data_IF_622090797898
#
_entry.id   IF_622090797898
#
_cell.length_a   1.000
_cell.length_b   1.000
_cell.length_c   1.000
_cell.angle_alpha   90.00
_cell.angle_beta   90.00
_cell.angle_gamma   90.00
#
_symmetry.space_group_name_H-M   'P 1'
#
loop_
_entity.id
_entity.type
_entity.pdbx_description
1 polymer ?
#
# COMPACT_ATOMS: atom_id res chain seq x y z
N UNK A 1 -0.62 9.29 52.78
CA UNK A 1 -0.77 8.21 52.24
C UNK A 1 -1.70 8.79 50.84
N UNK A 2 -0.83 8.55 49.55
CA UNK A 2 -1.50 8.94 48.42
C UNK A 2 -2.41 8.19 47.92
N UNK A 3 -3.20 7.88 47.82
CA UNK A 3 -3.79 6.76 46.56
C UNK A 3 -3.91 6.76 45.83
N UNK A 4 -2.87 5.71 44.92
CA UNK A 4 -2.85 5.31 43.65
C UNK A 4 -4.18 4.68 42.89
N UNK A 5 -4.48 5.74 41.76
CA UNK A 5 -5.59 6.10 41.08
C UNK A 5 -5.24 4.76 40.00
N UNK A 6 -6.15 3.69 39.88
CA UNK A 6 -5.97 2.60 39.13
C UNK A 6 -5.74 2.77 37.88
N UNK A 7 -4.51 2.01 37.46
CA UNK A 7 -4.33 1.94 36.09
C UNK A 7 -4.89 1.16 35.18
N UNK A 8 -5.90 1.94 34.05
CA UNK A 8 -6.63 1.02 33.55
C UNK A 8 -5.53 0.10 32.46
N UNK A 9 -5.69 -0.94 32.66
CA UNK A 9 -5.30 -2.00 31.90
C UNK A 9 -5.69 -1.96 30.20
N UNK A 10 -5.08 -2.04 29.89
CA UNK A 10 -4.88 -1.87 28.32
C UNK A 10 -6.08 -2.77 27.51
N UNK A 11 -7.29 -2.24 27.54
CA UNK A 11 -8.63 -3.09 26.36
C UNK A 11 -8.32 -2.25 25.14
N UNK A 12 -7.35 -3.10 24.12
CA UNK A 12 -7.59 -3.10 22.84
C UNK A 12 -8.34 -3.64 22.41
N UNK A 13 -8.67 -2.87 21.51
CA UNK A 13 -9.89 -3.63 20.52
C UNK A 13 -9.68 -2.99 19.00
N UNK A 14 -10.16 -3.87 18.31
CA UNK A 14 -10.47 -3.62 16.51
C UNK A 14 -11.65 -3.85 16.06
N UNK A 15 -11.55 -3.32 14.95
CA UNK A 15 -13.29 -2.79 14.60
C UNK A 15 -13.13 -2.90 12.91
N UNK A 16 -13.72 -4.08 12.43
CA UNK A 16 -14.13 -3.95 10.87
C UNK A 16 -15.21 -3.80 10.65
N UNK A 17 -16.12 -2.34 9.63
CA UNK A 17 -16.73 -1.90 9.02
C UNK A 17 -16.89 -2.37 7.83
N UNK A 18 -17.29 -3.22 7.13
CA UNK A 18 -18.12 -3.29 5.73
C UNK A 18 -19.28 -2.74 5.49
N UNK A 19 -19.07 -2.04 4.72
CA UNK A 19 -20.34 -1.92 3.72
C UNK A 19 -21.06 -2.98 2.91
N UNK A 20 -21.82 -4.13 3.09
CA UNK A 20 -21.62 -5.09 2.06
C UNK A 20 -22.10 -5.29 1.01
N UNK A 21 -23.46 -3.87 0.97
CA UNK A 21 -24.14 -3.35 0.01
C UNK A 21 -24.89 -1.78 0.09
N UNK A 22 -25.03 -1.08 -0.80
CA UNK A 22 -25.33 0.38 -0.92
C UNK A 22 -26.40 0.63 -2.06
N UNK A 23 -27.48 1.38 -1.99
CA UNK A 23 -28.32 1.79 -3.07
C UNK A 23 -29.05 3.11 -2.73
N UNK A 24 -29.49 3.98 -3.88
CA UNK A 24 -30.24 5.08 -3.50
C UNK A 24 -31.19 5.10 -1.83
N UNK A 25 -30.57 6.03 -0.94
CA UNK A 25 -31.22 6.18 0.05
C UNK A 25 -30.84 5.15 1.29
N UNK A 26 -29.92 4.10 1.27
CA UNK A 26 -29.74 3.08 2.23
C UNK A 26 -28.27 2.45 1.63
N UNK A 27 -27.99 1.60 2.80
CA UNK A 27 -26.98 0.82 2.98
C UNK A 27 -27.11 -0.32 4.12
N UNK A 28 -26.28 -1.46 3.67
CA UNK A 28 -26.36 -2.28 4.74
C UNK A 28 -24.92 -2.80 5.04
N UNK A 29 -25.09 -3.00 6.91
CA UNK A 29 -23.05 -2.83 6.94
C UNK A 29 -23.23 -3.82 7.93
N UNK A 30 -21.87 -4.34 7.92
CA UNK A 30 -21.44 -5.99 8.78
C UNK A 30 -20.23 -5.20 10.06
N UNK A 31 -20.53 -5.00 11.35
CA UNK A 31 -19.39 -4.83 12.01
C UNK A 31 -18.64 -5.76 12.53
N UNK A 32 -17.67 -5.85 12.89
CA UNK A 32 -17.09 -7.11 13.55
C UNK A 32 -16.05 -6.40 14.32
N UNK A 33 -16.54 -6.81 15.70
CA UNK A 33 -15.16 -6.42 17.37
C UNK A 33 -14.58 -7.58 17.16
N UNK A 34 -13.24 -7.40 17.37
CA UNK A 34 -12.29 -8.13 18.22
C UNK A 34 -11.71 -7.35 19.37
N UNK A 35 -11.65 -8.53 20.10
CA UNK A 35 -10.95 -8.06 21.38
C UNK A 35 -9.77 -8.24 21.66
N UNK A 36 -8.58 -7.36 21.60
CA UNK A 36 -7.13 -7.70 21.47
C UNK A 36 -6.68 -7.25 23.13
N UNK A 37 -7.24 -7.23 24.11
CA UNK A 37 -7.13 -6.30 25.44
C UNK A 37 -7.33 -7.78 26.27
N UNK A 38 -7.74 -7.56 27.87
CA UNK A 38 -8.54 -8.78 28.81
C UNK A 38 -9.41 -8.67 28.47
N UNK A 39 -9.81 -9.83 28.85
CA UNK A 39 -11.29 -10.70 28.40
C UNK A 39 -12.41 -9.76 28.54
N UNK A 40 -13.38 -9.44 28.09
CA UNK A 40 -14.66 -8.81 27.92
C UNK A 40 -16.03 -9.86 28.43
N UNK A 41 -16.50 -9.34 29.23
CA UNK A 41 -17.96 -10.29 29.46
C UNK A 41 -18.96 -9.35 28.96
N UNK A 42 -18.92 -7.70 28.86
CA UNK A 42 -19.93 -7.27 27.80
C UNK A 42 -18.99 -6.28 27.01
N UNK A 43 -19.67 -5.91 26.11
CA UNK A 43 -19.56 -4.85 25.49
C UNK A 43 -20.41 -4.00 24.92
N UNK A 44 -19.81 -2.34 25.29
CA UNK A 44 -20.49 -0.85 24.37
C UNK A 44 -19.34 -0.76 23.33
N UNK A 45 -19.76 -0.83 22.02
CA UNK A 45 -19.07 -0.03 20.40
C UNK A 45 -19.76 0.93 20.51
N UNK A 46 -18.97 1.90 20.52
CA UNK A 46 -19.47 3.68 20.23
C UNK A 46 -18.93 4.17 19.10
N UNK A 47 -19.67 4.85 18.32
CA UNK A 47 -18.65 5.74 17.02
C UNK A 47 -19.50 6.69 16.57
N UNK A 48 -19.27 7.49 15.70
CA UNK A 48 -19.87 8.56 15.00
C UNK A 48 -19.89 8.86 13.56
N UNK A 49 -21.44 9.09 12.83
CA UNK A 49 -21.00 9.09 11.43
C UNK A 49 -20.90 10.69 11.09
N UNK A 50 -20.39 10.64 9.90
CA UNK A 50 -19.51 11.98 9.18
C UNK A 50 -20.41 12.81 8.16
N UNK A 51 -21.81 12.05 7.32
CA UNK A 51 -21.78 12.39 6.96
C UNK A 51 -23.79 12.71 6.78
N UNK A 52 -24.20 12.38 7.76
CA UNK A 52 -25.79 12.58 8.28
C UNK A 52 -26.13 10.94 8.19
N UNK A 53 -25.63 10.04 8.21
CA UNK A 53 -26.04 8.66 8.14
C UNK A 53 -27.16 8.10 9.41
N UNK A 54 -28.30 7.61 9.14
CA UNK A 54 -28.81 6.98 10.33
C UNK A 54 -29.32 5.38 10.26
N UNK A 55 -29.09 4.79 11.81
CA UNK A 55 -29.38 3.79 11.54
C UNK A 55 -30.78 3.43 11.67
N UNK A 56 -31.76 2.87 10.74
CA UNK A 56 -32.96 2.08 10.91
C UNK A 56 -33.30 0.70 11.34
N UNK A 57 -31.98 -0.17 11.08
CA UNK A 57 -32.53 -1.51 11.68
C UNK A 57 -31.18 -2.32 11.81
N UNK A 58 -31.20 -3.16 13.19
CA UNK A 58 -30.10 -3.31 13.60
C UNK A 58 -30.09 -5.41 13.76
N UNK A 59 -29.44 -6.02 13.94
CA UNK A 59 -29.41 -7.09 14.11
C UNK A 59 -27.85 -7.76 15.15
N UNK A 60 -28.14 -8.68 15.82
CA UNK A 60 -26.83 -9.05 16.81
C UNK A 60 -26.10 -8.18 17.70
N UNK A 61 -27.34 -6.89 17.89
CA UNK A 61 -26.87 -5.71 18.96
C UNK A 61 -27.80 -4.99 19.09
N UNK A 62 -27.85 -4.12 20.21
CA UNK A 62 -28.68 -3.22 20.23
C UNK A 62 -27.82 -2.16 19.85
N UNK A 63 -28.74 -0.87 19.08
CA UNK A 63 -28.54 -0.46 18.22
C UNK A 63 -29.06 1.42 18.85
N UNK A 64 -28.30 2.25 18.93
CA UNK A 64 -29.16 3.70 19.56
C UNK A 64 -28.10 4.94 18.38
N UNK A 65 -28.77 5.57 18.42
CA UNK A 65 -28.57 6.71 17.33
C UNK A 65 -29.00 8.15 17.84
N UNK A 66 -28.01 8.85 18.46
CA UNK A 66 -28.36 10.46 19.00
C UNK A 66 -27.53 11.30 17.94
N UNK A 67 -28.32 12.38 17.05
CA UNK A 67 -27.40 12.78 16.26
C UNK A 67 -26.20 12.36 15.33
N UNK A 68 -25.34 12.36 15.13
CA UNK A 68 -23.84 11.54 14.68
C UNK A 68 -23.24 10.70 15.55
N UNK A 69 -23.78 10.35 16.87
CA UNK A 69 -23.35 9.71 17.93
C UNK A 69 -23.61 7.57 17.82
N UNK A 70 -23.48 6.93 17.67
CA UNK A 70 -24.05 5.48 17.62
C UNK A 70 -23.37 4.99 18.80
N UNK A 71 -24.31 3.86 19.45
CA UNK A 71 -24.04 3.14 20.60
C UNK A 71 -24.51 1.52 20.21
N UNK A 72 -23.50 0.88 20.05
CA UNK A 72 -23.95 -0.52 19.78
C UNK A 72 -23.87 -1.71 21.21
N UNK A 73 -24.48 -1.76 21.88
CA UNK A 73 -24.42 -3.35 23.16
C UNK A 73 -24.76 -4.79 22.67
N UNK A 74 -23.99 -5.60 23.37
CA UNK A 74 -23.88 -7.10 23.19
C UNK A 74 -25.39 -7.36 23.79
N UNK A 75 -26.16 -8.74 22.83
CA UNK A 75 -27.09 -9.12 23.49
C UNK A 75 -26.70 -10.17 23.80
N UNK A 76 -27.71 -11.41 24.46
CA UNK A 76 -27.46 -12.41 25.57
C UNK A 76 -26.17 -13.31 25.20
N UNK A 77 -26.08 -13.53 23.93
CA UNK A 77 -25.46 -14.28 23.26
C UNK A 77 -24.39 -14.06 22.57
N UNK A 78 -23.88 -12.80 22.96
CA UNK A 78 -22.40 -12.47 22.24
C UNK A 78 -22.03 -11.31 22.97
N UNK A 79 -21.35 -11.12 24.08
CA UNK A 79 -21.07 -10.36 25.39
C UNK A 79 -19.67 -10.90 25.56
N UNK A 80 -19.56 -12.46 25.88
CA UNK A 80 -18.26 -12.56 26.17
C UNK A 80 -16.94 -12.84 25.30
N UNK A 81 -16.31 -12.08 25.18
CA UNK A 81 -15.14 -12.32 24.23
C UNK A 81 -13.72 -12.28 24.98
N UNK A 82 -13.42 -13.47 24.87
CA UNK A 82 -11.74 -13.62 25.12
C UNK A 82 -11.21 -12.54 24.48
N UNK A 83 -9.56 -12.85 24.82
CA UNK A 83 -8.20 -11.95 24.26
C UNK A 83 -8.14 -12.66 23.07
N UNK A 84 -8.33 -12.00 21.92
CA UNK A 84 -8.38 -12.17 20.39
C UNK A 84 -9.47 -12.92 19.43
N UNK A 85 -10.49 -13.46 20.15
CA UNK A 85 -11.85 -13.31 19.89
C UNK A 85 -12.73 -12.16 19.20
N UNK A 86 -13.44 -12.68 18.67
CA UNK A 86 -14.27 -11.59 17.32
C UNK A 86 -15.99 -12.15 17.55
N UNK A 87 -17.04 -10.89 17.51
CA UNK A 87 -18.24 -10.72 17.31
C UNK A 87 -18.54 -10.27 16.02
N UNK A 88 -19.61 -10.15 15.86
CA UNK A 88 -20.39 -9.50 14.08
C UNK A 88 -21.76 -9.18 14.72
N UNK A 89 -21.76 -7.88 14.30
CA UNK A 89 -23.57 -7.32 13.79
C UNK A 89 -23.37 -6.63 12.86
N UNK A 90 -25.02 -6.41 12.44
CA UNK A 90 -25.14 -5.63 11.40
C UNK A 90 -26.27 -4.59 12.07
N UNK A 91 -26.33 -3.72 11.12
CA UNK A 91 -27.12 -2.97 10.37
C UNK A 91 -27.93 -2.33 9.00
N UNK A 92 -28.80 -1.91 8.76
CA UNK A 92 -29.03 -1.12 7.84
C UNK A 92 -29.43 0.69 7.95
N UNK A 93 -28.47 1.68 7.51
CA UNK A 93 -28.78 2.43 7.30
C UNK A 93 -29.52 3.09 5.85
N UNK A 94 -29.43 4.17 6.75
CA UNK A 94 -29.87 5.60 5.08
C UNK A 94 -28.71 6.39 5.14
N UNK A 95 -28.45 7.63 4.39
CA UNK A 95 -27.53 7.84 3.79
C UNK A 95 -28.20 9.24 2.38
N UNK A 96 -27.39 10.34 2.35
CA UNK A 96 -27.85 11.24 1.67
C UNK A 96 -27.92 11.34 0.13
N UNK A 97 -27.06 9.99 -0.81
CA UNK A 97 -27.52 9.66 -1.72
C UNK A 97 -25.85 10.91 -2.54
N UNK A 98 -25.12 11.88 -1.35
CA UNK A 98 -24.06 12.55 -1.92
C UNK A 98 -22.67 11.45 -1.52
N UNK A 99 -22.68 10.98 -0.25
CA UNK A 99 -21.19 10.45 0.28
C UNK A 99 -21.80 9.81 1.63
N UNK A 100 -21.00 8.36 1.51
CA UNK A 100 -21.06 7.62 2.41
C UNK A 100 -20.04 7.33 3.25
N UNK A 101 -19.48 8.22 3.76
CA UNK A 101 -17.71 7.65 4.25
C UNK A 101 -17.87 7.06 5.53
N UNK A 102 -17.42 6.46 6.01
CA UNK A 102 -17.50 5.38 6.71
C UNK A 102 -15.85 5.47 8.55
N UNK A 103 -17.07 4.99 9.17
CA UNK A 103 -16.55 5.95 10.63
C UNK A 103 -15.20 5.62 10.76
N UNK A 104 -14.17 6.15 11.43
CA UNK A 104 -12.56 6.21 11.45
C UNK A 104 -12.63 5.58 13.04
N UNK A 105 -13.48 6.06 14.28
CA UNK A 105 -13.09 5.74 15.18
C UNK A 105 -13.94 5.01 16.23
N UNK A 106 -13.79 4.23 16.63
CA UNK A 106 -14.20 3.62 17.83
C UNK A 106 -14.00 3.49 18.70
N UNK A 107 -14.62 2.98 19.98
CA UNK A 107 -14.71 2.96 21.67
C UNK A 107 -15.14 2.30 21.84
N UNK A 108 -14.76 0.44 22.61
CA UNK A 108 -15.27 -0.07 23.48
C UNK A 108 -15.05 -0.01 24.84
N UNK A 109 -16.32 -0.12 25.70
CA UNK A 109 -16.10 0.20 26.79
C UNK A 109 -16.06 1.59 27.44
N UNK A 110 -15.83 2.88 26.29
CA UNK A 110 -15.26 4.18 26.59
C UNK A 110 -13.75 4.18 26.17
N UNK A 111 -12.87 3.18 25.97
CA UNK A 111 -11.88 2.97 25.65
C UNK A 111 -11.38 2.81 24.05
N UNK A 112 -10.75 3.98 23.63
CA UNK A 112 -10.64 3.77 21.85
C UNK A 112 -9.89 3.10 21.83
N UNK A 113 -10.32 2.04 20.10
CA UNK A 113 -9.88 1.04 19.07
C UNK A 113 -8.37 1.03 19.33
N UNK A 114 -7.67 0.79 19.78
CA UNK A 114 -6.04 1.62 19.33
C UNK A 114 -5.73 0.35 17.71
N UNK A 115 -6.64 -0.53 18.15
CA UNK A 115 -6.16 -1.72 16.62
C UNK A 115 -7.64 -1.16 15.70
N UNK A 116 -6.89 -0.44 14.78
CA UNK A 116 -7.36 -0.20 13.66
C UNK A 116 -9.04 -0.49 13.52
N UNK A 117 -9.64 0.84 13.46
CA UNK A 117 -10.95 0.53 12.68
C UNK A 117 -10.78 1.13 11.25
N UNK A 118 -10.72 0.31 9.96
CA UNK A 118 -10.58 0.51 8.77
C UNK A 118 -11.94 0.92 8.66
N UNK A 119 -12.05 2.06 8.10
CA UNK A 119 -12.74 2.39 6.96
C UNK A 119 -12.35 3.96 6.32
N UNK A 120 -12.25 4.47 4.99
CA UNK A 120 -12.12 5.16 3.82
C UNK A 120 -10.97 6.61 4.66
N UNK A 121 -10.33 6.81 4.88
CA UNK A 121 -8.78 7.46 4.25
C UNK A 121 -9.56 9.54 4.17
N UNK A 122 -8.42 10.47 4.01
CA UNK A 122 -7.34 10.12 5.34
C UNK A 122 -6.97 11.43 6.19
N UNK A 123 -6.46 10.93 7.59
CA UNK A 123 -5.94 12.59 8.48
C UNK A 123 -4.93 11.43 9.07
N UNK A 124 -3.32 11.41 8.81
CA UNK A 124 -2.05 11.98 9.30
C UNK A 124 -2.46 11.35 11.05
N UNK A 125 -2.03 10.00 11.54
CA UNK A 125 -1.86 9.74 13.15
C UNK A 125 -0.32 10.41 13.17
N UNK A 126 -0.09 11.43 13.92
CA UNK A 126 1.57 12.15 14.38
C UNK A 126 2.12 10.92 15.72
N UNK A 127 2.73 9.74 15.39
CA UNK A 127 3.32 9.27 16.19
C UNK A 127 4.79 10.06 17.31
N UNK A 128 4.88 10.23 17.89
CA UNK A 128 6.24 11.06 18.30
C UNK A 128 7.09 10.02 17.85
N UNK A 129 8.07 11.23 17.62
CA UNK A 129 9.26 10.14 16.83
C UNK A 129 10.09 9.27 17.86
N UNK A 130 10.30 8.08 17.42
CA UNK A 130 11.40 7.34 18.02
C UNK A 130 12.34 7.78 18.36
N UNK A 131 12.48 7.86 19.98
CA UNK A 131 13.89 8.77 20.77
C UNK A 131 15.45 8.30 20.31
N UNK A 132 15.14 7.07 19.08
CA UNK A 132 16.37 6.51 18.44
C UNK A 132 16.53 6.90 17.44
N UNK A 133 17.65 7.40 17.34
CA UNK A 133 17.85 7.77 15.52
C UNK A 133 17.47 6.67 14.59
N UNK A 134 17.25 6.46 13.59
CA UNK A 134 17.25 5.78 11.97
C UNK A 134 18.52 5.54 12.42
N UNK A 135 19.58 4.21 11.53
CA UNK A 135 20.68 3.95 11.61
C UNK A 135 20.75 5.01 10.40
N UNK A 136 22.02 5.87 10.46
CA UNK A 136 21.95 6.91 9.51
C UNK A 136 23.73 5.70 8.53
N UNK A 137 23.17 5.20 8.67
CA UNK A 137 24.38 3.88 7.72
C UNK A 137 23.30 3.49 6.86
N UNK A 138 23.41 3.56 5.35
CA UNK A 138 22.48 3.08 4.82
C UNK A 138 22.68 1.24 4.70
N UNK A 139 21.94 0.94 4.83
CA UNK A 139 21.95 -0.75 4.73
C UNK A 139 22.93 -1.26 3.61
N UNK A 140 23.28 -1.96 4.17
CA UNK A 140 24.45 -2.54 3.01
C UNK A 140 24.18 -2.72 1.58
N UNK A 141 24.62 -2.04 0.86
CA UNK A 141 24.39 -2.33 -0.73
C UNK A 141 24.91 -3.79 -0.84
N UNK A 142 24.46 -4.75 -0.85
CA UNK A 142 24.65 -6.35 -1.14
C UNK A 142 24.36 -7.56 -0.34
N UNK A 143 23.63 -7.36 0.53
CA UNK A 143 22.76 -8.37 1.26
C UNK A 143 21.57 -8.30 0.99
N UNK A 144 21.18 -9.27 0.95
CA UNK A 144 19.31 -9.65 0.68
C UNK A 144 19.05 -10.45 1.96
N UNK A 145 18.14 -9.68 2.92
CA UNK A 145 17.80 -10.15 3.62
C UNK A 145 17.15 -11.33 4.19
N UNK A 146 17.33 -11.91 5.20
CA UNK A 146 17.11 -13.28 5.60
C UNK A 146 15.66 -12.73 6.54
N UNK A 147 14.55 -13.73 5.86
CA UNK A 147 13.23 -13.64 6.33
C UNK A 147 13.23 -14.23 8.03
N UNK A 148 12.36 -13.71 8.70
CA UNK A 148 12.27 -13.62 9.67
C UNK A 148 11.26 -15.26 10.34
N UNK A 149 10.55 -15.23 9.29
CA UNK A 149 9.72 -16.20 9.08
C UNK A 149 8.62 -16.36 7.73
N UNK A 150 7.65 -16.92 7.84
CA UNK A 150 7.36 -17.64 6.65
C UNK A 150 5.21 -17.06 6.72
N UNK A 151 4.72 -16.15 5.82
CA UNK A 151 3.31 -16.37 5.85
C UNK A 151 2.80 -16.95 4.62
N UNK A 152 1.77 -17.78 4.61
CA UNK A 152 1.18 -17.99 3.54
C UNK A 152 -0.25 -17.08 3.12
N UNK A 153 -0.23 -17.02 1.67
CA UNK A 153 -1.55 -15.30 1.16
C UNK A 153 -2.26 -16.30 0.57
N UNK A 154 -3.84 -16.62 0.81
CA UNK A 154 -4.23 -17.03 0.15
C UNK A 154 -5.75 -15.72 -0.25
N UNK A 155 -4.97 -14.79 -1.38
CA UNK A 155 -5.51 -13.76 -1.32
C UNK A 155 -5.14 -12.95 -1.11
N UNK A 156 -5.53 -11.25 -1.92
CA UNK A 156 -4.89 -9.71 -1.64
C UNK A 156 -4.81 -9.64 -0.24
N UNK A 157 -4.03 -9.12 0.55
CA UNK A 157 -3.85 -8.56 1.37
C UNK A 157 -3.76 -6.59 1.43
N UNK A 158 -5.42 -6.30 1.71
CA UNK A 158 -5.66 -4.84 2.14
C UNK A 158 -4.73 -3.94 2.98
N UNK A 159 -4.21 -2.99 2.18
CA UNK A 159 -3.93 -1.89 3.42
C UNK A 159 -4.10 -0.32 3.22
N UNK A 160 -4.46 -0.03 4.49
CA UNK A 160 -4.83 1.26 4.45
C UNK A 160 -4.27 2.54 5.39
N UNK A 161 -3.33 1.84 6.03
CA UNK A 161 -2.72 2.29 7.03
C UNK A 161 -1.15 2.17 6.85
N UNK A 162 0.04 2.03 8.22
CA UNK A 162 1.19 1.35 7.92
C UNK A 162 0.64 -0.01 8.56
N UNK A 163 1.47 -0.74 7.39
CA UNK A 163 1.47 -2.32 7.48
C UNK A 163 2.70 -2.51 7.93
N UNK A 164 3.44 -3.13 8.71
CA UNK A 164 4.90 -3.78 9.21
C UNK A 164 4.87 -5.08 8.97
N UNK A 165 5.54 -6.01 8.12
CA UNK A 165 5.75 -7.31 8.22
C UNK A 165 6.45 -8.12 8.78
N UNK A 166 7.54 -7.10 9.44
CA UNK A 166 8.80 -7.60 10.51
C UNK A 166 9.55 -7.90 9.96
N UNK A 167 9.97 -7.92 8.79
CA UNK A 167 10.76 -8.81 7.85
C UNK A 167 10.13 -10.54 7.53
N UNK A 168 9.23 -10.93 7.64
CA UNK A 168 8.28 -12.10 7.11
C UNK A 168 8.41 -12.05 5.71
N UNK A 169 8.66 -13.11 4.89
CA UNK A 169 7.89 -13.90 3.87
C UNK A 169 7.09 -13.83 3.34
N UNK A 170 6.23 -13.01 2.71
CA UNK A 170 4.69 -13.44 1.87
C UNK A 170 4.68 -14.10 0.87
N UNK A 171 4.48 -15.47 0.58
CA UNK A 171 4.43 -16.09 -0.23
C UNK A 171 2.68 -16.40 0.08
N UNK A 172 2.12 -17.63 -1.34
CA UNK A 172 2.28 -18.16 -2.81
C UNK A 172 1.42 -17.34 -3.54
N UNK A 173 1.36 -16.10 -3.54
CA UNK A 173 0.04 -16.37 -4.26
C UNK A 173 -0.01 -16.53 -5.68
N UNK A 174 -1.47 -16.54 -6.92
CA UNK A 174 -1.23 -16.71 -8.41
C UNK A 174 -0.28 -18.26 -8.10
N UNK A 175 0.44 -18.52 -9.94
CA UNK A 175 0.73 -19.51 -10.47
C UNK A 175 2.19 -19.20 -10.47
N UNK A 176 2.72 -18.00 -10.75
CA UNK A 176 4.08 -17.94 -10.98
C UNK A 176 4.19 -17.68 -12.45
N UNK A 177 3.06 -17.21 -12.94
CA UNK A 177 3.35 -17.19 -14.31
C UNK A 177 3.47 -15.09 -14.80
N UNK A 178 3.42 -14.56 -16.04
CA UNK A 178 3.45 -13.70 -16.09
C UNK A 178 2.10 -13.18 -16.67
N UNK A 179 1.01 -13.94 -16.43
CA UNK A 179 -0.10 -13.45 -16.93
C UNK A 179 -1.11 -11.84 -16.02
N UNK A 180 -1.60 -10.94 -16.80
CA UNK A 180 -1.45 -9.55 -16.60
C UNK A 180 -2.99 -9.70 -15.80
N UNK A 181 -3.37 -10.92 -15.08
CA UNK A 181 -4.68 -11.10 -14.80
C UNK A 181 -4.48 -11.34 -13.59
N UNK A 182 -3.14 -11.70 -12.69
CA UNK A 182 -3.26 -11.99 -11.42
C UNK A 182 -3.60 -10.97 -10.15
N UNK A 183 -4.21 -11.60 -9.13
CA UNK A 183 -4.36 -10.60 -7.81
C UNK A 183 -2.83 -10.39 -7.33
N UNK A 184 -2.52 -8.90 -6.99
CA UNK A 184 -1.87 -8.68 -6.51
C UNK A 184 -1.77 -8.93 -4.47
N UNK A 185 -0.59 -9.59 -4.43
CA UNK A 185 -0.39 -9.65 -2.86
C UNK A 185 -0.73 -8.84 -2.18
N UNK A 186 -0.33 -7.34 -2.00
CA UNK A 186 -0.64 -6.44 -1.45
C UNK A 186 -1.68 -5.20 -1.98
N UNK A 187 -2.62 -4.81 -1.44
CA UNK A 187 -3.73 -3.55 -2.06
C UNK A 187 -3.55 -2.74 -1.46
N UNK A 188 -2.71 -1.51 -1.54
CA UNK A 188 -2.90 -0.61 -0.77
C UNK A 188 -3.51 0.88 -1.19
N UNK A 189 -4.56 1.11 0.08
CA UNK A 189 -5.33 2.18 -0.32
C UNK A 189 -4.08 3.65 -0.60
N UNK A 190 -4.91 4.69 -0.87
CA UNK A 190 -4.07 6.09 -0.95
C UNK A 190 -3.97 6.58 0.45
N UNK A 191 -2.65 6.82 0.58
CA UNK A 191 -1.65 7.16 2.11
C UNK A 191 -1.30 5.79 2.74
N UNK A 192 -1.58 4.67 2.40
CA UNK A 192 -1.14 3.30 2.97
C UNK A 192 0.70 3.34 2.97
N UNK A 193 1.36 2.93 3.99
CA UNK A 193 2.77 2.50 4.29
C UNK A 193 2.73 0.40 4.17
N UNK A 194 3.51 -0.06 2.89
CA UNK A 194 3.72 -1.10 3.46
C UNK A 194 5.43 -1.40 3.78
N UNK A 195 5.39 -1.50 4.67
CA UNK A 195 7.13 -1.81 5.16
C UNK A 195 7.66 -2.88 6.06
N UNK A 196 8.81 -3.16 5.50
CA UNK A 196 9.85 -4.30 6.54
C UNK A 196 8.88 -5.80 6.00
N UNK A 197 8.93 -5.72 4.51
CA UNK A 197 8.24 -7.29 3.87
C UNK A 197 9.38 -7.65 3.06
N UNK A 198 9.00 -9.49 3.16
CA UNK A 198 9.90 -10.08 1.83
C UNK A 198 9.00 -10.56 0.92
N UNK A 199 8.83 -10.26 -0.50
CA UNK A 199 7.89 -10.96 -1.21
C UNK A 199 8.41 -12.08 -1.63
N UNK A 200 8.19 -13.17 -1.11
CA UNK A 200 8.29 -14.47 -2.42
C UNK A 200 7.85 -14.92 -3.11
N UNK A 201 8.32 -16.10 -4.04
CA UNK A 201 7.26 -16.43 -5.31
C UNK A 201 6.80 -17.47 -4.78
N UNK A 202 5.42 -18.34 -5.13
CA UNK A 202 4.69 -16.88 -6.67
C UNK A 202 4.31 -15.67 -5.74
N UNK A 203 4.00 -14.79 -6.42
CA UNK A 203 4.16 -13.69 -6.27
C UNK A 203 2.70 -12.34 -6.67
N UNK A 204 2.13 -13.00 -7.64
CA UNK A 204 1.10 -12.47 -8.35
C UNK A 204 1.70 -11.27 -9.28
N UNK A 205 0.60 -10.27 -8.97
CA UNK A 205 0.82 -9.08 -9.28
C UNK A 205 1.27 -8.04 -8.05
N UNK A 206 2.35 -8.22 -7.45
CA UNK A 206 3.22 -8.04 -6.34
C UNK A 206 2.36 -6.67 -5.43
N UNK A 207 2.22 -5.65 -5.66
CA UNK A 207 1.92 -4.56 -4.49
C UNK A 207 1.51 -3.81 -5.54
N UNK A 208 -0.13 -3.53 -5.37
CA UNK A 208 -0.48 -2.61 -5.87
C UNK A 208 -1.00 -1.44 -5.06
N UNK A 209 -0.26 0.11 -5.50
CA UNK A 209 -1.41 0.95 -4.56
C UNK A 209 -2.13 1.89 -5.18
N UNK A 210 -3.29 1.93 -4.68
CA UNK A 210 -4.17 2.68 -5.38
C UNK A 210 -4.23 4.53 -5.72
N UNK A 211 -3.56 4.74 -4.83
CA UNK A 211 -3.03 6.38 -5.04
C UNK A 211 -1.85 6.35 -4.30
N UNK A 212 -1.72 7.49 -3.67
CA UNK A 212 0.08 7.73 -3.01
C UNK A 212 0.26 6.95 -1.94
N UNK A 213 1.14 6.06 -1.95
CA UNK A 213 1.34 5.14 -1.14
C UNK A 213 3.06 5.20 -0.50
N UNK A 214 3.45 4.56 0.56
CA UNK A 214 5.15 4.17 0.59
C UNK A 214 5.14 2.40 0.47
N UNK A 215 6.11 2.43 -0.05
CA UNK A 215 6.92 1.04 -0.02
C UNK A 215 8.20 1.23 0.84
N UNK A 216 8.73 0.85 1.63
CA UNK A 216 9.41 0.69 2.70
C UNK A 216 10.40 -0.14 3.15
N UNK A 217 11.57 -0.74 2.73
CA UNK A 217 12.65 -1.38 2.82
C UNK A 217 11.72 -2.64 2.35
N UNK A 218 11.22 -2.90 1.50
CA UNK A 218 9.88 -4.28 0.96
C UNK A 218 11.04 -4.96 -0.45
N UNK A 219 11.18 -6.27 -0.51
CA UNK A 219 12.06 -6.78 -0.95
C UNK A 219 11.57 -8.29 -1.54
N UNK A 220 11.13 -8.21 -3.18
CA UNK A 220 10.86 -9.36 -3.86
C UNK A 220 11.84 -10.29 -4.29
N UNK A 221 12.28 -11.36 -3.79
CA UNK A 221 12.64 -12.49 -4.42
C UNK A 221 12.60 -13.00 -5.45
N UNK A 222 11.57 -13.07 -6.09
CA UNK A 222 10.76 -13.25 -7.12
C UNK A 222 9.89 -12.49 -7.70
N UNK A 223 9.94 -11.63 -8.92
CA UNK A 223 9.03 -10.49 -9.35
C UNK A 223 7.90 -11.93 -9.80
N UNK A 224 6.50 -11.53 -9.57
CA UNK A 224 5.75 -11.82 -10.91
C UNK A 224 5.65 -11.17 -12.32
N UNK A 225 4.24 -10.37 -11.82
CA UNK A 225 3.85 -10.24 -13.06
C UNK A 225 4.70 -8.22 -12.85
N UNK A 226 4.28 -7.77 -12.29
CA UNK A 226 5.14 -6.99 -11.90
C UNK A 226 5.30 -7.06 -10.47
N UNK A 227 6.55 -5.76 -9.77
CA UNK A 227 7.08 -5.68 -8.32
C UNK A 227 5.75 -4.94 -7.64
N UNK A 228 5.73 -3.81 -8.06
CA UNK A 228 4.73 -3.11 -7.85
C UNK A 228 4.11 -2.16 -8.85
N UNK A 229 2.52 -1.72 -8.69
CA UNK A 229 1.72 -1.39 -9.60
C UNK A 229 1.43 0.40 -9.27
N UNK A 230 1.53 1.52 -9.43
CA UNK A 230 1.17 2.49 -9.46
C UNK A 230 -0.12 3.19 -9.67
N UNK A 231 -1.12 3.38 -9.14
CA UNK A 231 -2.43 3.90 -9.59
C UNK A 231 -2.98 5.05 -8.92
N UNK A 232 -4.07 5.25 -9.55
CA UNK A 232 -4.74 6.54 -8.87
C UNK A 232 -4.94 7.80 -9.77
N UNK A 233 -5.58 8.88 -9.79
CA UNK A 233 -5.49 9.86 -10.72
C UNK A 233 -5.37 11.54 -10.36
N UNK A 234 -5.28 12.65 -10.80
CA UNK A 234 -5.20 13.55 -9.90
C UNK A 234 -3.45 13.70 -9.99
N UNK A 235 -2.68 13.92 -8.66
CA UNK A 235 -1.39 14.65 -8.65
C UNK A 235 -0.89 13.38 -7.27
N UNK A 236 -1.33 12.17 -7.50
CA UNK A 236 -0.63 10.92 -6.48
C UNK A 236 1.12 11.14 -6.23
N UNK A 237 1.44 11.14 -4.88
CA UNK A 237 2.76 10.69 -4.91
C UNK A 237 3.23 9.42 -4.09
N UNK A 238 3.94 8.48 -5.04
CA UNK A 238 4.31 7.14 -4.60
C UNK A 238 6.16 7.37 -3.79
N UNK A 239 6.04 6.52 -2.88
CA UNK A 239 7.64 6.67 -2.89
C UNK A 239 7.88 5.07 -2.40
N UNK A 240 9.11 4.16 -3.49
CA UNK A 240 9.67 3.23 -2.74
C UNK A 240 11.30 3.71 -2.03
N UNK A 241 11.43 3.53 -1.20
CA UNK A 241 12.35 3.92 0.31
C UNK A 241 13.27 2.75 0.55
N UNK A 242 14.72 2.29 0.25
CA UNK A 242 15.01 0.84 0.29
C UNK A 242 14.73 -0.20 -0.15
N UNK A 243 15.17 -1.13 -0.08
CA UNK A 243 14.54 -2.62 -0.88
C UNK A 243 15.39 -3.19 -1.44
N UNK A 244 14.70 -4.08 -2.27
CA UNK A 244 15.52 -4.51 -3.15
C UNK A 244 14.15 -5.65 -4.58
N UNK A 245 14.49 -5.96 -5.26
CA UNK A 245 13.54 -6.34 -6.35
C UNK A 245 15.01 -7.33 -7.54
N UNK A 246 14.42 -8.66 -7.66
CA UNK A 246 15.09 -9.64 -8.48
C UNK A 246 14.35 -10.50 -9.17
N UNK A 247 14.74 -10.84 -10.81
CA UNK A 247 13.74 -11.74 -11.55
C UNK A 247 12.92 -11.29 -11.93
N UNK A 248 12.42 -9.73 -12.36
CA UNK A 248 11.44 -9.11 -13.39
C UNK A 248 11.82 -9.24 -14.67
N UNK A 249 11.32 -10.74 -15.13
CA UNK A 249 10.77 -11.01 -16.73
C UNK A 249 10.51 -9.34 -17.16
N UNK A 250 9.70 -8.70 -17.32
CA UNK A 250 9.36 -7.64 -17.41
C UNK A 250 9.43 -6.48 -17.67
N UNK A 251 8.61 -5.93 -15.98
CA UNK A 251 9.06 -4.67 -15.41
C UNK A 251 8.83 -4.75 -13.87
N UNK A 252 10.04 -4.40 -13.02
CA UNK A 252 10.01 -3.55 -11.92
C UNK A 252 8.64 -2.81 -11.58
N UNK A 253 8.80 -1.54 -11.79
CA UNK A 253 7.47 -0.67 -11.22
C UNK A 253 6.86 -0.24 -12.43
N UNK A 254 5.69 -0.86 -12.58
CA UNK A 254 4.48 -0.47 -13.79
C UNK A 254 3.81 0.91 -12.86
N UNK A 255 3.75 2.17 -13.78
CA UNK A 255 2.92 3.26 -13.35
C UNK A 255 1.77 4.01 -14.37
N UNK A 256 0.28 3.23 -13.99
CA UNK A 256 -0.44 3.36 -14.50
C UNK A 256 -1.22 4.22 -14.49
N UNK A 257 -1.27 5.36 -12.95
CA UNK A 257 -2.15 6.27 -12.54
C UNK A 257 -1.45 7.36 -12.88
N UNK A 258 -1.79 8.51 -12.54
CA UNK A 258 -1.55 10.28 -12.48
C UNK A 258 0.22 9.68 -11.63
N UNK A 259 0.90 11.03 -11.94
CA UNK A 259 1.65 11.76 -10.05
C UNK A 259 3.31 11.46 -10.60
N UNK A 260 4.01 11.58 -9.13
CA UNK A 260 4.81 10.94 -9.28
C UNK A 260 5.82 9.82 -8.16
N UNK A 261 6.49 9.39 -8.99
CA UNK A 261 6.93 8.05 -8.30
C UNK A 261 8.11 8.49 -7.85
N UNK A 262 8.91 8.28 -6.49
CA UNK A 262 10.06 8.25 -6.18
C UNK A 262 10.96 7.29 -6.06
N UNK A 263 11.53 6.20 -6.42
CA UNK A 263 12.85 5.43 -6.12
C UNK A 263 14.02 5.55 -5.60
N UNK A 264 14.25 5.47 -4.18
CA UNK A 264 15.24 5.44 -3.52
C UNK A 264 15.81 4.18 -2.64
N UNK A 265 17.22 4.56 -2.70
CA UNK A 265 17.87 3.66 -1.93
C UNK A 265 17.52 2.21 -1.80
N UNK A 266 17.15 2.04 -3.40
CA UNK A 266 17.17 0.82 -3.77
C UNK A 266 17.54 -0.41 -4.76
N UNK A 267 18.00 -1.63 -4.40
CA UNK A 267 18.70 -2.83 -5.50
C UNK A 267 17.73 -3.29 -6.47
N UNK A 268 18.15 -3.10 -7.56
CA UNK A 268 17.83 -4.49 -8.85
C UNK A 268 18.74 -4.92 -9.53
N UNK A 269 18.09 -6.50 -9.75
CA UNK A 269 19.23 -7.15 -10.42
C UNK A 269 18.22 -7.81 -10.94
N UNK A 270 18.53 -8.57 -12.69
CA UNK A 270 17.77 -9.53 -13.57
C UNK A 270 16.42 -8.66 -13.29
N UNK A 271 16.57 -8.00 -14.60
CA UNK A 271 15.24 -7.17 -15.11
C UNK A 271 14.91 -6.80 -16.53
N UNK A 272 13.87 -6.67 -16.95
CA UNK A 272 13.14 -5.80 -18.20
C UNK A 272 13.72 -4.69 -18.24
N UNK A 273 12.71 -4.00 -17.68
CA UNK A 273 12.64 -2.45 -16.87
C UNK A 273 12.39 -2.24 -15.73
N UNK A 274 13.47 -1.36 -15.09
CA UNK A 274 13.26 -1.22 -14.21
C UNK A 274 11.76 0.11 -13.58
N UNK A 275 11.44 0.65 -14.61
CA UNK A 275 10.30 1.54 -14.46
C UNK A 275 9.85 1.75 -15.71
N UNK A 276 8.45 1.65 -15.42
CA UNK A 276 7.88 1.70 -16.93
C UNK A 276 6.35 3.12 -17.12
N UNK A 277 6.43 3.86 -17.34
CA UNK A 277 5.11 4.81 -17.58
C UNK A 277 4.16 3.80 -18.48
N UNK A 278 3.12 3.45 -18.43
CA UNK A 278 2.08 3.03 -19.06
C UNK A 278 2.33 3.14 -20.30
N UNK A 279 2.46 3.04 -21.67
CA UNK A 279 2.46 3.42 -22.79
C UNK A 279 1.02 3.39 -23.20
N UNK A 280 0.57 2.07 -23.19
CA UNK A 280 -0.94 2.03 -24.17
C UNK A 280 -2.03 1.47 -23.01
N UNK A 281 -2.26 2.04 -22.04
CA UNK A 281 -3.07 2.09 -21.12
C UNK A 281 -4.38 2.89 -21.78
N UNK A 282 -5.65 2.23 -21.75
CA UNK A 282 -6.73 3.75 -22.19
C UNK A 282 -7.09 4.68 -21.72
N UNK A 283 -6.53 4.88 -20.55
CA UNK A 283 -6.50 6.29 -20.10
C UNK A 283 -4.91 6.76 -19.83
N UNK A 284 -4.46 7.73 -20.80
CA UNK A 284 -3.19 8.32 -20.51
C UNK A 284 -3.32 9.61 -19.43
N UNK A 285 -1.56 9.64 -19.06
CA UNK A 285 -1.16 10.02 -18.15
C UNK A 285 0.15 11.07 -18.25
N UNK A 286 0.18 12.56 -17.58
CA UNK A 286 1.52 12.52 -17.41
C UNK A 286 1.88 12.73 -15.97
N UNK A 287 3.10 11.29 -16.34
CA UNK A 287 4.10 10.89 -15.26
C UNK A 287 5.31 11.23 -15.12
N UNK A 288 5.68 11.32 -13.36
CA UNK A 288 6.94 11.41 -13.45
C UNK A 288 7.49 10.96 -12.47
N UNK A 289 8.79 10.45 -12.98
CA UNK A 289 9.52 9.28 -11.52
C UNK A 289 11.00 9.90 -11.22
N UNK A 290 11.52 9.96 -9.97
CA UNK A 290 12.42 10.26 -9.92
C UNK A 290 13.22 9.23 -9.16
N UNK A 291 14.77 8.84 -9.93
CA UNK A 291 15.09 7.64 -9.15
C UNK A 291 16.57 7.93 -8.83
N UNK A 292 16.87 7.65 -7.21
CA UNK A 292 18.24 8.03 -6.48
C UNK A 292 18.90 7.02 -5.82
N UNK A 293 20.14 7.33 -5.70
CA UNK A 293 21.16 6.46 -4.77
C UNK A 293 20.56 4.75 -4.76
N UNK A 294 20.85 4.38 -6.09
CA UNK A 294 19.70 3.13 -6.22
C UNK A 294 21.12 1.87 -7.12
N UNK A 295 21.21 0.76 -6.84
CA UNK A 295 22.12 0.00 -7.53
C UNK A 295 21.27 -0.92 -8.19
N UNK A 296 21.66 -0.95 -10.05
CA UNK A 296 20.77 -1.85 -11.18
C UNK A 296 21.95 -2.47 -11.66
N UNK A 297 21.98 -4.15 -11.28
CA UNK A 297 22.95 -4.92 -11.60
C UNK A 297 22.22 -5.40 -12.64
N UNK A 298 23.08 -6.08 -13.66
CA UNK A 298 23.21 -7.07 -14.86
C UNK A 298 23.12 -7.91 -14.44
N UNK A 299 22.11 -9.39 -15.29
CA UNK A 299 21.29 -9.01 -16.20
C UNK A 299 20.02 -7.84 -16.11
N UNK A 300 20.19 -7.22 -17.20
CA UNK A 300 18.99 -5.92 -17.16
C UNK A 300 19.06 -4.82 -17.78
N UNK A 301 17.90 -4.44 -19.24
CA UNK A 301 17.87 -3.65 -20.56
C UNK A 301 17.61 -2.13 -20.04
N UNK A 302 16.70 -1.96 -18.97
CA UNK A 302 16.00 -0.42 -19.42
C UNK A 302 16.06 0.20 -17.82
N UNK A 303 16.11 0.95 -17.21
CA UNK A 303 16.32 2.16 -16.03
C UNK A 303 14.69 2.54 -16.24
N UNK A 304 14.44 3.18 -17.04
CA UNK A 304 12.98 3.96 -17.24
C UNK A 304 12.78 3.95 -18.82
N UNK A 305 11.31 3.51 -18.77
CA UNK A 305 10.71 3.88 -20.09
C UNK A 305 9.96 4.87 -19.84
N UNK A 306 9.67 6.28 -20.50
CA UNK A 306 9.15 7.19 -20.18
C UNK A 306 8.02 7.82 -21.89
N UNK A 307 6.84 8.14 -21.67
CA UNK A 307 6.26 8.50 -23.12
C UNK A 307 6.08 10.06 -23.00
N UNK A 308 7.31 10.65 -23.99
CA UNK A 308 7.28 12.11 -24.51
C UNK A 308 6.52 12.61 -24.50
N UNK A 309 5.46 12.30 -25.51
CA UNK A 309 4.31 12.66 -26.25
C UNK A 309 3.33 13.25 -25.30
N UNK A 310 3.18 12.34 -23.78
CA UNK A 310 2.75 12.81 -23.01
C UNK A 310 3.09 13.72 -21.81
N UNK A 311 4.11 14.38 -22.03
CA UNK A 311 5.31 15.03 -21.30
C UNK A 311 5.95 14.47 -19.70
N UNK A 312 5.64 12.55 -20.16
CA UNK A 312 6.99 12.46 -18.96
C UNK A 312 7.81 13.02 -18.85
N UNK A 313 8.58 12.56 -17.71
CA UNK A 313 9.44 13.14 -17.09
C UNK A 313 10.69 11.86 -16.25
N UNK A 314 11.96 11.49 -16.47
CA UNK A 314 12.75 10.96 -15.62
C UNK A 314 13.61 11.22 -15.15
N UNK A 315 13.80 11.41 -13.50
CA UNK A 315 15.20 12.11 -13.15
C UNK A 315 16.16 11.35 -12.46
N UNK A 316 17.50 11.27 -12.49
CA UNK A 316 18.08 10.36 -11.85
C UNK A 316 19.68 11.02 -11.35
N UNK A 317 19.80 10.22 -10.26
CA UNK A 317 21.05 10.64 -9.30
C UNK A 317 21.51 9.69 -8.28
N UNK A 318 23.04 9.84 -8.61
CA UNK A 318 23.46 8.96 -7.56
C UNK A 318 23.02 7.69 -7.94
N UNK A 319 23.22 6.33 -9.38
CA UNK A 319 22.21 5.83 -10.19
C UNK A 319 24.08 4.70 -10.02
N UNK A 320 24.24 3.71 -9.20
CA UNK A 320 25.09 2.42 -9.64
C UNK A 320 24.95 1.67 -10.75
N UNK A 321 25.66 1.19 -11.95
CA UNK A 321 25.18 0.34 -12.26
C UNK A 321 26.20 -0.81 -12.37
N UNK A 322 25.81 -1.89 -11.89
CA UNK A 322 26.77 -2.87 -11.53
C UNK A 322 27.00 -3.73 -13.15
N UNK A 323 28.30 -4.76 -13.20
CA UNK A 323 28.18 -5.41 -14.48
C UNK A 323 28.01 -4.98 -15.81
N UNK A 324 28.15 -4.14 -16.01
CA UNK A 324 27.56 -3.29 -17.27
C UNK A 324 28.54 -2.43 -18.07
N UNK A 325 30.00 -3.68 -18.42
CA UNK A 325 31.09 -2.76 -19.17
C UNK A 325 30.75 -2.35 -20.31
N UNK A 326 29.94 -2.99 -21.11
CA UNK A 326 29.67 -1.93 -22.63
C UNK A 326 28.62 -1.12 -22.65
N UNK A 327 28.23 -0.50 -20.98
CA UNK A 327 27.53 0.52 -21.26
C UNK A 327 26.05 0.07 -21.64
N UNK A 328 25.43 -1.19 -22.20
CA UNK A 328 24.45 -1.34 -22.60
C UNK A 328 22.92 -1.33 -21.89
N UNK A 329 22.95 -1.35 -20.89
CA UNK A 329 22.02 -0.38 -19.93
C UNK A 329 21.16 0.90 -20.46
N UNK A 330 20.20 0.88 -21.29
CA UNK A 330 19.73 1.92 -21.56
C UNK A 330 18.95 2.89 -20.28
N UNK A 331 19.22 4.22 -19.90
CA UNK A 331 19.32 4.91 -18.44
C UNK A 331 17.59 5.27 -18.42
N UNK A 332 17.61 5.83 -19.94
CA UNK A 332 15.79 7.23 -19.86
C UNK A 332 15.66 5.97 -21.57
N UNK A 333 14.69 5.44 -21.69
CA UNK A 333 14.21 4.83 -22.87
C UNK A 333 12.41 6.06 -23.39
N UNK A 334 12.18 6.50 -24.85
CA UNK A 334 11.50 7.37 -24.51
C UNK A 334 10.88 7.01 -26.02
N UNK A 335 9.59 7.21 -26.01
CA UNK A 335 7.74 6.17 -26.45
C UNK A 335 7.40 7.15 -26.99
N UNK A 336 6.46 7.31 -28.27
CA UNK A 336 5.01 8.09 -28.04
C UNK A 336 4.27 6.98 -27.60
N UNK A 337 3.44 7.14 -26.61
CA UNK A 337 2.21 6.18 -26.10
C UNK A 337 1.47 6.75 -26.61
N UNK A 338 0.33 5.92 -26.71
CA UNK A 338 -1.14 5.78 -27.20
C UNK A 338 -2.23 5.44 -26.34
N UNK A 339 -3.52 5.25 -26.46
CA UNK A 339 -4.57 5.03 -25.53
C UNK A 339 -5.55 3.85 -26.55
N UNK A 340 -4.92 3.08 -27.14
CA UNK A 340 -5.40 2.16 -28.27
C UNK A 340 -4.97 0.48 -28.16
N UNK A 341 -4.45 0.25 -26.58
CA UNK A 341 -3.79 -1.07 -26.28
C UNK A 341 -2.42 -1.33 -27.34
N UNK A 342 -2.38 -0.76 -28.51
CA UNK A 342 -1.31 -0.94 -29.15
C UNK A 342 0.10 -0.76 -28.37
N UNK A 343 1.56 -1.45 -28.65
CA UNK A 343 2.30 -1.36 -28.22
C UNK A 343 2.88 0.53 -28.77
N UNK A 344 3.40 0.66 -27.62
CA UNK A 344 3.95 2.50 -27.73
C UNK A 344 5.48 2.42 -28.61
N UNK A 345 5.56 2.89 -29.64
CA UNK A 345 6.48 3.28 -30.60
C UNK A 345 7.68 4.14 -29.83
N UNK A 346 8.89 3.73 -30.12
CA UNK A 346 10.05 3.52 -29.16
C UNK A 346 10.33 4.99 -30.75
N UNK A 347 10.97 6.16 -29.40
CA UNK A 347 11.24 7.63 -30.59
C UNK A 347 12.82 7.87 -30.16
N UNK A 348 13.05 7.57 -29.24
CA UNK A 348 14.64 7.82 -28.31
C UNK A 348 15.11 7.13 -27.00
N UNK A 349 16.45 7.35 -26.88
CA UNK A 349 17.08 7.16 -25.49
C UNK A 349 17.59 8.52 -25.05
N UNK A 350 18.31 7.88 -23.84
CA UNK A 350 19.25 8.97 -23.45
C UNK A 350 19.06 10.40 -22.48
N UNK A 351 19.79 11.12 -21.99
CA UNK A 351 19.43 12.22 -21.29
C UNK A 351 19.77 13.44 -22.83
N UNK A 352 18.23 14.50 -22.44
CA UNK A 352 17.66 15.42 -23.55
C UNK A 352 17.11 16.96 -22.64
N UNK A 353 17.80 16.59 -21.21
CA UNK A 353 17.59 17.82 -20.62
C UNK A 353 15.71 18.52 -20.46
N UNK A 354 15.16 17.82 -21.01
CA UNK A 354 13.35 18.01 -20.84
C UNK A 354 12.89 16.58 -20.15
N UNK A 355 12.67 15.95 -21.34
CA UNK A 355 11.95 14.70 -20.77
C UNK A 355 12.93 13.63 -19.92
N UNK A 356 14.06 13.11 -20.20
CA UNK A 356 15.47 12.44 -19.63
C UNK A 356 16.63 13.72 -18.90
N UNK A 357 16.05 13.40 -17.69
CA UNK A 357 17.40 14.18 -17.05
C UNK A 357 17.96 13.78 -16.09
N UNK A 358 19.22 13.79 -16.75
CA UNK A 358 20.32 12.89 -15.66
C UNK A 358 21.77 13.44 -16.70
N UNK A 359 23.02 13.33 -16.17
CA UNK A 359 24.42 13.68 -16.78
C UNK A 359 25.23 12.37 -16.47
N UNK A 360 26.78 12.53 -16.72
CA UNK A 360 27.27 11.36 -16.48
C UNK A 360 27.77 11.61 -15.39
N UNK A 361 27.81 12.40 -14.15
CA UNK A 361 28.23 12.14 -12.76
C UNK A 361 27.04 11.96 -12.32
N UNK A 362 25.60 11.70 -12.55
CA UNK A 362 24.61 11.12 -11.74
C UNK A 362 24.87 9.58 -11.97
N UNK A 363 25.53 8.74 -12.99
CA UNK A 363 25.47 7.49 -12.94
C UNK A 363 27.30 7.01 -12.87
N UNK A 364 27.53 6.09 -12.19
CA UNK A 364 28.72 5.34 -11.33
C UNK A 364 28.73 4.12 -12.23
N UNK A 365 29.49 3.61 -13.15
CA UNK A 365 30.03 1.63 -13.23
C UNK A 365 30.46 0.95 -12.58
N UNK A 366 30.36 -0.05 -12.01
CA UNK A 366 31.31 -1.02 -11.19
C UNK A 366 30.95 -2.05 -12.04
#
# INVERSE_FOLDING_TARGET
MATAGAAQAAAGCRVSYAVGSQWPGGFSTTVTLTNVGDPLTSWRLTWSFGAGQTVTQAWNATVTQSGSAVTATNVSFNGNLATNASTAFGFNGTWNNSSNPTPTSFAVNGVTCTGGTSPTTPGNPTTPPPTTPPPTTPPPTGSWPTPTGQVGVDGTIPVSGVFDGGMRRYCCIGDGSQEESQDPMFQLAAGATLQNVIIGGPAGDGVHCAGSCTLRNVWWEDVGEDAATFRGSGSPVFLVDGGGARSASDKVFQHNGAGTLTVQNFQATNFGTFYRSCGNCSTQYKRAVVIRNSTLTRPGNTVAGINVNYGDTARFSGITIVNDSSRSMVICRKYNGNNTGSEPTQVGTGADGTNCLYSSSDLTYR
#
